data_IF_968188677444
#
_entry.id   IF_968188677444
#
_cell.length_a   1.000
_cell.length_b   1.000
_cell.length_c   1.000
_cell.angle_alpha   90.00
_cell.angle_beta   90.00
_cell.angle_gamma   90.00
#
_symmetry.space_group_name_H-M   'P 1'
#
loop_
_entity.id
_entity.type
_entity.pdbx_description
1 polymer ?
#
# COMPACT_ATOMS: atom_id res chain seq x y z
N UNK A 1 -24.84 13.71 -5.98
CA UNK A 1 -24.39 13.05 -6.01
C UNK A 1 -24.64 12.57 -6.23
N UNK A 2 -24.22 12.46 -6.34
CA UNK A 2 -24.14 12.01 -6.88
C UNK A 2 -24.40 11.21 -6.89
N UNK A 3 -24.57 10.86 -6.68
CA UNK A 3 -24.58 10.01 -6.98
C UNK A 3 -24.70 9.12 -7.36
N UNK A 4 -25.41 9.32 -7.31
CA UNK A 4 -25.48 8.32 -8.76
C UNK A 4 -25.16 6.90 -8.76
N UNK A 5 -25.87 6.16 -9.64
CA UNK A 5 -25.44 4.83 -9.17
C UNK A 5 -23.78 3.71 -9.23
N UNK A 6 -23.16 4.48 -9.59
CA UNK A 6 -21.81 4.10 -9.60
C UNK A 6 -20.81 3.85 -8.61
N UNK A 7 -19.56 2.67 -8.55
CA UNK A 7 -19.34 2.72 -7.48
C UNK A 7 -18.31 3.59 -6.96
N UNK A 8 -18.91 3.82 -5.12
CA UNK A 8 -18.31 4.98 -4.83
C UNK A 8 -17.24 4.53 -3.54
N UNK A 9 -15.75 5.38 -4.30
CA UNK A 9 -14.96 5.31 -3.13
C UNK A 9 -15.04 6.27 -2.24
N UNK A 10 -14.75 6.18 -1.09
CA UNK A 10 -14.36 7.27 0.32
C UNK A 10 -13.25 8.24 -0.26
N UNK A 11 -13.39 9.42 0.08
CA UNK A 11 -12.08 10.16 -0.09
C UNK A 11 -11.19 9.68 0.45
N UNK A 12 -10.72 9.22 1.82
CA UNK A 12 -9.82 8.63 2.24
C UNK A 12 -9.33 8.04 1.56
N UNK A 13 -9.63 7.33 1.23
CA UNK A 13 -9.01 6.15 0.19
C UNK A 13 -8.62 6.31 -1.27
N UNK A 14 -9.59 7.01 -2.00
CA UNK A 14 -8.90 8.12 -2.81
C UNK A 14 -7.44 8.86 -2.85
N UNK A 15 -7.93 9.90 -1.89
CA UNK A 15 -6.43 10.33 -1.11
C UNK A 15 -5.22 9.42 -0.97
N UNK A 16 -5.59 8.69 0.16
CA UNK A 16 -4.47 7.87 0.07
C UNK A 16 -3.58 6.97 -1.09
N UNK A 17 -4.89 6.96 -2.27
CA UNK A 17 -4.29 5.71 -3.13
C UNK A 17 -3.22 7.41 -4.32
N UNK A 18 -3.43 8.65 -3.96
CA UNK A 18 -2.63 9.06 -4.56
C UNK A 18 -1.44 9.34 -3.95
N UNK A 19 -1.87 9.71 -2.86
CA UNK A 19 -0.53 9.64 -1.85
C UNK A 19 0.58 8.34 -2.34
N UNK A 20 0.22 7.38 -2.26
CA UNK A 20 1.00 6.49 -2.57
C UNK A 20 1.23 6.73 -4.44
N UNK A 21 0.62 7.11 -5.31
CA UNK A 21 1.07 7.14 -6.48
C UNK A 21 2.15 8.78 -6.65
N UNK A 22 1.87 9.56 -5.93
CA UNK A 22 3.26 10.61 -5.95
C UNK A 22 4.29 9.91 -5.16
N UNK A 23 4.55 9.62 -3.93
CA UNK A 23 5.40 8.33 -3.70
C UNK A 23 6.43 8.08 -4.06
N UNK A 24 5.79 7.19 -4.81
CA UNK A 24 6.09 5.68 -5.44
C UNK A 24 7.33 6.97 -6.78
N UNK A 25 6.53 7.52 -7.56
CA UNK A 25 6.71 8.45 -8.41
C UNK A 25 7.95 8.88 -8.21
N UNK A 26 8.20 9.99 -6.74
CA UNK A 26 9.66 9.94 -6.38
C UNK A 26 10.79 9.46 -5.95
N UNK A 27 10.53 8.14 -5.48
CA UNK A 27 11.52 7.19 -5.07
C UNK A 27 12.09 6.16 -6.58
N UNK A 28 10.75 6.11 -7.53
CA UNK A 28 11.23 4.99 -8.61
C UNK A 28 12.66 6.23 -9.44
N UNK A 29 13.93 5.48 -9.57
CA UNK A 29 15.22 5.84 -10.40
C UNK A 29 14.89 6.28 -11.74
N UNK A 30 15.37 7.18 -12.47
CA UNK A 30 14.19 7.93 -13.82
C UNK A 30 14.75 6.82 -14.74
N UNK A 31 15.95 5.54 -14.66
CA UNK A 31 15.74 4.77 -15.35
C UNK A 31 14.74 3.49 -15.41
N UNK A 32 14.04 3.61 -14.52
CA UNK A 32 12.95 2.42 -13.74
C UNK A 32 12.04 2.02 -14.87
N UNK A 33 12.53 0.98 -15.44
CA UNK A 33 11.29 0.26 -16.25
C UNK A 33 10.29 -0.62 -15.96
N UNK A 34 8.95 -0.56 -15.84
CA UNK A 34 7.76 -0.87 -15.77
C UNK A 34 7.86 -2.39 -16.28
N UNK A 35 7.98 -3.26 -14.74
CA UNK A 35 7.51 -4.65 -15.08
C UNK A 35 6.32 -5.18 -16.20
N UNK A 36 7.28 -5.67 -17.17
CA UNK A 36 5.78 -6.48 -18.11
C UNK A 36 5.27 -7.74 -17.31
N UNK A 37 3.97 -7.60 -18.10
CA UNK A 37 3.37 -9.07 -18.27
C UNK A 37 3.77 -9.88 -18.54
N UNK A 38 3.51 -11.36 -17.69
CA UNK A 38 4.41 -12.11 -17.42
C UNK A 38 5.76 -12.50 -16.77
N UNK A 39 5.68 -11.19 -15.97
CA UNK A 39 6.92 -11.21 -15.48
C UNK A 39 6.81 -11.89 -13.93
N UNK A 40 6.64 -13.20 -13.14
CA UNK A 40 6.28 -13.30 -11.64
C UNK A 40 7.17 -12.03 -10.52
N UNK A 41 6.22 -11.57 -9.86
CA UNK A 41 7.01 -10.77 -9.18
C UNK A 41 6.67 -11.73 -7.78
N UNK A 42 7.49 -11.28 -6.47
CA UNK A 42 7.48 -11.43 -5.71
C UNK A 42 7.54 -10.85 -4.73
N UNK A 43 6.59 -10.42 -3.59
CA UNK A 43 6.78 -8.75 -2.75
C UNK A 43 7.16 -9.93 -1.47
N UNK A 44 8.26 -9.44 -1.14
CA UNK A 44 9.02 -9.77 0.27
C UNK A 44 8.72 -9.30 1.33
N UNK A 45 8.40 -8.16 1.38
CA UNK A 45 8.02 -7.73 2.73
C UNK A 45 7.00 -6.35 2.34
N UNK A 46 5.75 -6.30 2.64
CA UNK A 46 5.15 -5.32 2.49
C UNK A 46 4.43 -4.81 3.87
N UNK A 47 5.00 -3.58 4.87
CA UNK A 47 4.40 -3.04 5.64
C UNK A 47 3.63 -1.74 5.39
N UNK A 48 2.81 -1.72 6.21
CA UNK A 48 2.20 -0.70 6.92
C UNK A 48 1.75 0.11 7.73
N UNK A 49 2.66 1.11 7.57
CA UNK A 49 2.82 1.61 9.17
C UNK A 49 1.57 2.98 9.19
N UNK A 50 1.24 3.15 10.22
CA UNK A 50 0.20 4.17 10.79
C UNK A 50 0.39 5.08 12.21
N UNK A 51 0.37 6.61 11.24
CA UNK A 51 1.00 7.21 12.74
C UNK A 51 0.37 7.25 13.79
N UNK A 52 0.42 6.94 15.20
CA UNK A 52 -0.35 6.89 16.68
C UNK A 52 -0.81 8.09 16.46
N UNK A 53 -2.34 7.92 17.16
CA UNK A 53 -3.31 9.00 17.07
C UNK A 53 -2.87 9.71 17.85
N UNK A 54 -2.85 11.55 18.04
CA UNK A 54 -2.21 12.49 18.75
C UNK A 54 -3.26 12.47 20.03
N UNK A 55 -4.30 12.29 19.94
CA UNK A 55 -5.55 12.01 21.32
C UNK A 55 -4.93 10.82 21.65
N UNK A 56 -4.74 9.95 21.41
CA UNK A 56 -4.48 9.04 22.36
C UNK A 56 -3.64 9.30 23.73
N UNK A 57 -3.87 8.70 25.12
CA UNK A 57 -2.69 8.89 26.49
C UNK A 57 -1.69 8.13 26.47
N UNK A 58 -0.74 8.86 26.90
CA UNK A 58 0.86 8.23 26.68
C UNK A 58 0.60 6.99 27.10
N UNK A 59 0.07 6.53 27.93
CA UNK A 59 -0.06 4.44 28.23
C UNK A 59 -0.37 4.16 27.46
N UNK A 60 -1.41 4.66 26.41
CA UNK A 60 -1.83 3.92 25.52
C UNK A 60 -0.77 4.18 24.05
N UNK A 61 -0.09 5.46 23.62
CA UNK A 61 0.70 5.28 22.75
C UNK A 61 1.96 4.23 23.22
N UNK A 62 2.09 4.12 24.21
CA UNK A 62 2.87 3.57 24.71
C UNK A 62 2.82 1.59 24.51
N UNK A 63 1.83 1.08 24.56
CA UNK A 63 1.27 -0.04 24.23
C UNK A 63 1.17 -0.10 22.77
N UNK A 64 1.07 0.78 22.23
CA UNK A 64 0.62 0.73 21.01
C UNK A 64 1.76 -0.27 19.78
N UNK A 65 0.84 -1.19 19.06
CA UNK A 65 1.85 -1.68 18.17
C UNK A 65 1.30 -2.11 16.95
N UNK A 66 0.40 -3.24 17.01
CA UNK A 66 -0.53 -3.59 15.89
C UNK A 66 -1.70 -2.73 15.94
N UNK A 67 -2.28 -2.56 14.95
CA UNK A 67 -3.23 -2.05 13.92
C UNK A 67 -4.12 -2.88 14.14
N UNK A 68 -5.62 -3.32 14.73
CA UNK A 68 -6.60 -3.58 14.98
C UNK A 68 -7.90 -3.27 14.00
N UNK A 69 -7.42 -1.87 13.61
CA UNK A 69 -8.40 -1.03 13.37
C UNK A 69 -8.41 -0.74 12.11
N UNK A 70 -9.84 -0.33 11.71
CA UNK A 70 -10.05 0.00 10.27
C UNK A 70 -8.30 1.19 9.56
N UNK A 71 -8.39 0.98 8.37
CA UNK A 71 -8.71 0.36 7.45
C UNK A 71 -7.85 -1.44 7.21
N UNK A 72 -9.29 -2.27 6.96
CA UNK A 72 -8.46 -3.83 6.43
C UNK A 72 -7.60 -3.29 5.40
N UNK A 73 -6.87 -4.76 6.02
CA UNK A 73 -5.26 -4.99 5.64
C UNK A 73 -5.48 -5.60 4.02
N UNK A 74 -6.40 -6.47 3.58
CA UNK A 74 -6.41 -6.98 2.17
C UNK A 74 -7.44 -5.83 1.58
N UNK A 75 -8.43 -5.90 2.16
CA UNK A 75 -9.70 -5.65 0.93
C UNK A 75 -9.36 -4.06 0.90
N UNK A 76 -9.00 -3.39 1.71
CA UNK A 76 -8.44 -1.27 1.44
C UNK A 76 -6.74 -1.23 0.84
N UNK A 77 -6.27 -1.66 2.03
CA UNK A 77 -4.63 -1.31 2.12
C UNK A 77 -4.13 -1.81 0.67
N UNK A 78 -4.52 -3.22 0.37
CA UNK A 78 -2.98 -3.74 -0.63
C UNK A 78 -4.04 -4.05 -1.68
N UNK A 79 -5.22 -3.19 -1.64
CA UNK A 79 -6.17 -3.06 -3.27
C UNK A 79 -5.77 -1.64 -3.69
N UNK A 80 -5.81 -0.69 -2.70
CA UNK A 80 -5.72 0.80 -2.94
C UNK A 80 -4.04 0.75 -3.82
N UNK A 81 -3.03 -0.06 -2.71
CA UNK A 81 -1.89 -0.03 -2.89
C UNK A 81 -1.49 -0.81 -4.55
N UNK A 82 -1.82 -1.93 -5.02
CA UNK A 82 -1.69 -2.81 -6.09
C UNK A 82 -2.66 -1.71 -7.07
N UNK A 83 -3.71 -0.81 -7.11
CA UNK A 83 -4.53 -0.28 -8.20
C UNK A 83 -3.79 0.87 -8.22
N UNK A 84 -2.35 1.53 -7.30
CA UNK A 84 -1.42 2.75 -7.45
C UNK A 84 -0.62 2.18 -8.46
N UNK A 85 -0.07 1.14 -7.83
CA UNK A 85 1.10 0.59 -8.72
C UNK A 85 0.87 -0.03 -9.74
N UNK A 86 -0.44 -0.36 -10.32
CA UNK A 86 -0.38 -0.38 -12.21
C UNK A 86 -0.15 0.10 -12.45
N UNK A 87 0.66 0.17 -13.56
CA UNK A 87 0.97 0.64 -14.88
C UNK A 87 2.25 1.79 -14.32
N UNK A 88 2.61 1.62 -13.34
CA UNK A 88 3.83 2.24 -12.43
C UNK A 88 5.08 1.26 -12.33
N UNK A 89 4.38 0.92 -11.48
CA UNK A 89 5.68 -0.48 -11.41
C UNK A 89 5.56 -1.80 -12.14
N UNK A 90 4.64 -2.44 -12.09
CA UNK A 90 4.09 -3.61 -13.02
C UNK A 90 2.88 -3.10 -13.65
N UNK A 91 2.96 -3.82 -15.03
CA UNK A 91 1.56 -3.62 -16.03
C UNK A 91 0.43 -3.98 -15.65
N UNK A 92 0.77 -5.21 -14.67
CA UNK A 92 -0.97 -5.71 -14.14
C UNK A 92 -0.57 -6.57 -12.73
N UNK A 93 -1.71 -6.35 -12.10
CA UNK A 93 -1.57 -6.81 -10.46
C UNK A 93 -1.49 -8.27 -10.74
N UNK A 94 -1.85 -9.19 -11.59
CA UNK A 94 -1.48 -10.68 -11.48
C UNK A 94 -0.56 -10.96 -11.96
N UNK A 95 0.60 -10.04 -12.20
CA UNK A 95 2.55 -10.34 -11.93
C UNK A 95 2.74 -10.64 -10.23
N UNK A 96 2.20 -9.93 -9.68
CA UNK A 96 2.02 -10.38 -8.25
C UNK A 96 1.61 -12.54 -8.02
N UNK A 97 2.55 -12.97 -7.87
CA UNK A 97 2.23 -14.30 -7.61
C UNK A 97 2.63 -14.78 -6.09
N UNK A 98 3.20 -13.74 -5.32
CA UNK A 98 3.68 -14.31 -3.92
C UNK A 98 3.93 -13.23 -3.14
N UNK A 99 3.39 -13.06 -1.92
CA UNK A 99 3.79 -11.99 -1.07
C UNK A 99 3.90 -12.57 0.54
N UNK A 100 4.97 -12.04 0.93
CA UNK A 100 5.40 -12.76 2.03
C UNK A 100 5.48 -11.21 3.04
N UNK A 101 5.68 -11.76 4.58
CA UNK A 101 5.56 -10.88 5.47
C UNK A 101 4.62 -9.47 5.32
N UNK A 102 3.64 -9.49 5.38
CA UNK A 102 2.57 -8.66 5.27
C UNK A 102 2.22 -7.85 6.43
N UNK A 103 2.75 -6.99 7.03
CA UNK A 103 2.10 -6.07 8.13
C UNK A 103 1.06 -4.96 8.28
N UNK A 104 0.60 -5.07 9.54
CA UNK A 104 -0.11 -3.34 9.38
C UNK A 104 0.44 -3.09 10.98
N UNK A 105 0.74 -2.40 11.33
CA UNK A 105 1.25 -1.64 13.00
C UNK A 105 1.30 0.22 13.14
N UNK A 106 1.21 0.06 13.82
CA UNK A 106 1.24 1.78 14.27
C UNK A 106 3.05 2.25 14.69
N UNK A 107 3.43 3.29 14.32
CA UNK A 107 4.59 4.11 14.39
C UNK A 107 4.70 5.33 14.34
N UNK A 108 5.59 6.21 14.41
CA UNK A 108 5.93 7.52 14.27
C UNK A 108 5.56 8.21 13.37
N UNK A 109 5.33 7.72 11.98
CA UNK A 109 4.74 8.17 10.91
C UNK A 109 3.80 7.39 9.98
N UNK A 110 3.31 7.80 9.18
CA UNK A 110 2.76 6.85 8.13
C UNK A 110 3.43 6.71 6.78
N UNK A 111 3.86 5.41 6.31
CA UNK A 111 4.54 5.02 5.61
C UNK A 111 4.48 3.78 5.30
N UNK A 112 4.44 3.10 3.99
CA UNK A 112 4.61 2.33 3.68
C UNK A 112 6.02 1.56 3.04
N UNK A 113 6.57 0.43 3.59
CA UNK A 113 7.96 -0.23 3.15
C UNK A 113 7.37 -1.24 2.37
N UNK A 114 7.83 -1.18 1.45
CA UNK A 114 7.69 -2.29 0.04
C UNK A 114 8.83 -3.10 -0.41
N UNK A 115 8.89 -4.15 -0.41
CA UNK A 115 10.16 -5.07 -1.06
C UNK A 115 10.04 -5.95 -2.32
N UNK A 116 10.15 -5.61 -3.63
CA UNK A 116 9.95 -6.74 -4.73
C UNK A 116 11.34 -7.60 -4.84
N UNK A 117 10.90 -8.03 -5.71
CA UNK A 117 11.86 -8.88 -6.67
C UNK A 117 11.19 -9.84 -7.86
N UNK A 118 11.85 -9.51 -8.84
CA UNK A 118 11.33 -10.74 -10.31
C UNK A 118 12.08 -11.91 -10.15
N UNK A 119 10.98 -13.18 -10.40
CA UNK A 119 11.35 -14.08 -10.10
C UNK A 119 11.60 -14.78 -11.66
N UNK A 120 12.36 -16.22 -11.55
CA UNK A 120 12.74 -16.23 -12.95
C UNK A 120 11.22 -17.16 -13.02
N UNK A 121 10.95 -17.28 -14.26
CA UNK A 121 9.61 -18.11 -14.70
C UNK A 121 10.47 -19.55 -15.26
#
# INVERSE_FOLDING_TARGET
>A
MTRSGHSYQPKKIVDYKNAIIEMVREQLPDHFSIIPKGTPIHITKLHYQFEIPKSWSKKKKAEAKWMTSRPDLHDNLNKALFDALEGIVWEADHNVVRLDNLQKYYGQTNQINIEIECLKS
#
